data_IF_217926404730
#
_entry.id   IF_217926404730
#
_cell.length_a   1.000
_cell.length_b   1.000
_cell.length_c   1.000
_cell.angle_alpha   90.00
_cell.angle_beta   90.00
_cell.angle_gamma   90.00
#
_symmetry.space_group_name_H-M   'P 1'
#
loop_
_entity.id
_entity.type
_entity.pdbx_description
1 polymer ?
#
# COMPACT_ATOMS: atom_id res chain seq x y z
N UNK A 1 7.74 73.13 15.85
CA UNK A 1 9.08 72.47 15.16
C UNK A 1 8.73 70.88 15.28
N UNK A 2 8.83 70.38 14.23
CA UNK A 2 9.07 69.02 14.02
C UNK A 2 10.15 68.16 14.93
N UNK A 3 10.07 67.11 16.10
CA UNK A 3 11.26 66.79 16.58
C UNK A 3 11.12 65.09 16.08
N UNK A 4 12.26 64.60 15.70
CA UNK A 4 12.66 63.43 15.07
C UNK A 4 12.90 62.14 15.93
N UNK A 5 12.07 61.30 16.73
CA UNK A 5 13.00 60.27 17.65
C UNK A 5 12.07 59.46 16.86
N UNK A 6 13.00 58.69 15.99
CA UNK A 6 12.27 56.86 15.15
C UNK A 6 12.27 55.95 15.88
N UNK A 7 10.89 55.54 16.17
CA UNK A 7 10.96 53.97 16.87
C UNK A 7 12.08 53.27 15.70
N UNK A 8 12.63 52.84 16.79
CA UNK A 8 13.43 51.62 16.27
C UNK A 8 13.23 50.51 15.91
N UNK A 9 13.38 49.98 14.45
CA UNK A 9 12.17 48.58 14.06
C UNK A 9 12.44 47.46 14.96
N UNK A 10 11.94 47.46 15.83
CA UNK A 10 11.41 45.91 16.64
C UNK A 10 12.35 44.89 15.55
N UNK A 11 13.83 44.76 16.22
CA UNK A 11 13.96 43.58 15.11
C UNK A 11 13.65 42.19 15.78
N UNK A 12 13.12 41.52 14.73
CA UNK A 12 12.41 40.46 15.22
C UNK A 12 13.41 39.37 16.35
N UNK A 13 12.76 39.11 17.72
CA UNK A 13 13.83 38.14 17.98
C UNK A 13 14.20 37.02 17.53
N UNK A 14 15.24 36.04 17.77
CA UNK A 14 15.98 34.88 17.28
C UNK A 14 14.80 33.99 17.70
N UNK A 15 13.82 34.33 18.21
CA UNK A 15 12.84 33.13 18.97
C UNK A 15 11.12 33.27 17.86
N UNK A 16 11.22 34.85 17.79
CA UNK A 16 10.10 35.46 16.59
C UNK A 16 10.33 34.67 15.19
N UNK A 17 11.45 35.03 14.71
CA UNK A 17 11.84 34.24 13.40
C UNK A 17 12.26 32.80 13.09
N UNK A 18 12.17 31.97 14.10
CA UNK A 18 12.06 30.26 14.45
C UNK A 18 10.52 30.06 14.74
N UNK A 19 9.50 31.06 15.15
CA UNK A 19 8.33 30.63 15.20
C UNK A 19 7.39 31.05 13.98
N UNK A 20 8.01 31.79 12.94
CA UNK A 20 7.78 31.94 11.99
C UNK A 20 7.59 30.84 10.74
N UNK A 21 8.58 30.35 10.75
CA UNK A 21 8.46 29.46 9.59
C UNK A 21 7.85 27.77 10.31
N UNK A 22 8.28 27.81 11.51
CA UNK A 22 7.55 26.88 12.18
C UNK A 22 6.17 26.91 12.02
N UNK A 23 5.19 27.95 12.08
CA UNK A 23 4.05 27.88 12.16
C UNK A 23 3.54 28.50 10.86
N UNK A 24 4.24 28.60 9.59
CA UNK A 24 4.21 28.48 8.13
C UNK A 24 4.47 27.19 7.90
N UNK A 25 5.33 25.73 8.45
CA UNK A 25 5.29 24.79 7.81
C UNK A 25 4.09 23.99 8.60
N UNK A 26 3.43 24.53 9.98
CA UNK A 26 2.65 23.73 10.59
C UNK A 26 1.10 24.39 9.81
N UNK A 27 0.96 25.15 8.99
CA UNK A 27 0.35 26.15 7.91
C UNK A 27 0.33 25.42 7.14
N UNK A 28 1.23 24.85 5.86
CA UNK A 28 1.29 24.25 5.00
C UNK A 28 1.21 23.24 5.20
N UNK A 29 1.44 22.00 6.05
CA UNK A 29 1.36 20.75 6.72
C UNK A 29 -0.81 20.46 6.82
N UNK A 30 -0.90 21.69 7.31
CA UNK A 30 -2.63 21.22 8.01
C UNK A 30 -3.08 21.84 6.26
N UNK A 31 -2.75 22.60 5.95
CA UNK A 31 -3.47 22.67 4.48
C UNK A 31 -3.43 21.72 3.34
N UNK A 32 -2.01 20.81 3.95
CA UNK A 32 -1.87 19.86 2.57
C UNK A 32 -2.54 18.63 3.11
N UNK A 33 -2.65 18.07 4.29
CA UNK A 33 -3.10 17.52 4.80
C UNK A 33 -4.63 17.57 4.91
N UNK A 34 -5.42 18.67 4.93
CA UNK A 34 -6.61 18.98 4.71
C UNK A 34 -6.89 18.75 3.30
N UNK A 35 -6.10 18.94 2.13
CA UNK A 35 -6.15 19.39 0.69
C UNK A 35 -6.50 17.76 0.20
N UNK A 36 -5.45 16.81 0.91
CA UNK A 36 -5.45 15.52 0.70
C UNK A 36 -7.12 15.03 1.51
N UNK A 37 -7.35 14.83 2.68
CA UNK A 37 -8.83 14.64 3.23
C UNK A 37 -9.62 14.87 2.12
N UNK A 38 -9.68 16.00 1.61
CA UNK A 38 -10.91 16.87 1.04
C UNK A 38 -10.75 15.93 -0.74
N UNK A 39 -9.65 15.65 -0.79
CA UNK A 39 -9.59 14.84 -2.35
C UNK A 39 -9.98 13.48 -2.06
N UNK A 40 -9.44 12.71 -0.81
CA UNK A 40 -10.15 11.64 -1.04
C UNK A 40 -11.72 11.16 -0.75
N UNK A 41 -12.17 12.50 0.14
CA UNK A 41 -13.55 12.00 0.47
C UNK A 41 -14.67 12.34 -1.12
N UNK A 42 -13.57 13.61 -1.95
CA UNK A 42 -14.31 13.76 -3.05
C UNK A 42 -14.67 12.28 -3.89
N UNK A 43 -12.92 11.36 -3.96
CA UNK A 43 -13.26 10.54 -4.91
C UNK A 43 -14.11 9.27 -4.45
N UNK A 44 -14.44 9.16 -3.18
CA UNK A 44 -15.06 8.70 -1.88
C UNK A 44 -16.70 8.64 -2.66
N UNK A 45 -17.22 9.89 -2.24
CA UNK A 45 -18.40 10.15 -2.73
C UNK A 45 -18.53 10.12 -3.62
N UNK A 46 -17.24 9.85 -5.18
CA UNK A 46 -18.42 9.66 -6.58
C UNK A 46 -18.91 7.95 -6.84
N UNK A 47 -18.17 7.28 -5.52
CA UNK A 47 -18.71 6.19 -5.50
C UNK A 47 -19.61 5.18 -4.88
N UNK A 48 -20.47 4.94 -5.79
CA UNK A 48 -21.71 4.12 -5.27
C UNK A 48 -21.75 2.75 -4.84
N UNK A 49 -20.62 1.84 -4.43
CA UNK A 49 -20.78 0.41 -4.55
C UNK A 49 -19.99 0.45 -2.60
N UNK A 50 -18.91 1.59 -2.41
CA UNK A 50 -18.66 1.48 -1.45
C UNK A 50 -18.27 2.86 -0.54
N UNK A 51 -18.09 2.76 0.91
CA UNK A 51 -17.42 4.03 1.49
C UNK A 51 -16.27 4.25 2.08
N UNK A 52 -15.88 4.80 2.89
CA UNK A 52 -14.65 4.94 3.74
C UNK A 52 -14.45 3.62 4.78
N UNK A 53 -15.25 3.01 5.48
CA UNK A 53 -15.14 1.86 6.13
C UNK A 53 -14.64 0.88 5.33
N UNK A 54 -15.13 0.58 4.13
CA UNK A 54 -15.05 -0.34 2.70
C UNK A 54 -13.17 -0.59 2.85
N UNK A 55 -12.27 1.00 2.90
CA UNK A 55 -10.97 1.21 2.78
C UNK A 55 -10.54 0.77 3.97
N UNK A 56 -10.77 1.06 4.90
CA UNK A 56 -9.98 0.42 6.74
C UNK A 56 -10.26 -0.69 6.50
N UNK A 57 -10.94 -1.30 6.14
CA UNK A 57 -11.85 -3.07 5.97
C UNK A 57 -10.47 -3.55 5.00
N UNK A 58 -9.89 -2.72 3.78
CA UNK A 58 -9.15 -3.46 3.38
C UNK A 58 -8.19 -3.34 3.17
N UNK A 59 -7.63 -1.68 4.74
CA UNK A 59 -6.19 -1.88 5.33
C UNK A 59 -6.02 -3.37 6.14
N UNK A 60 -7.32 -3.69 6.81
CA UNK A 60 -7.46 -4.48 7.70
C UNK A 60 -6.88 -5.86 7.40
N UNK A 61 -7.31 -6.29 5.94
CA UNK A 61 -7.47 -7.14 4.90
C UNK A 61 -5.57 -7.24 4.63
N UNK A 62 -5.27 -6.38 4.71
CA UNK A 62 -3.41 -6.52 4.16
C UNK A 62 -2.64 -6.36 5.29
N UNK A 63 -3.15 -6.62 6.75
CA UNK A 63 -2.72 -6.64 7.92
C UNK A 63 -2.69 -8.19 7.82
N UNK A 64 -3.82 -8.40 7.97
CA UNK A 64 -4.08 -10.50 7.87
C UNK A 64 -3.48 -10.83 7.27
N UNK A 65 -2.91 -10.62 5.92
CA UNK A 65 -2.37 -10.96 4.69
C UNK A 65 -0.98 -11.04 5.08
N UNK A 66 -0.11 -9.60 6.01
CA UNK A 66 1.06 -9.64 6.54
C UNK A 66 1.23 -10.68 7.25
N UNK A 67 0.50 -10.67 8.24
CA UNK A 67 0.80 -11.82 9.32
C UNK A 67 0.55 -13.61 8.74
N UNK A 68 0.19 -13.70 7.66
CA UNK A 68 0.82 -14.96 7.07
C UNK A 68 1.81 -14.89 6.05
N UNK A 69 2.23 -14.02 6.01
CA UNK A 69 3.24 -13.63 4.64
C UNK A 69 4.47 -13.42 5.47
N UNK A 70 4.48 -12.39 6.26
CA UNK A 70 5.46 -12.33 7.58
C UNK A 70 6.57 -13.73 7.81
N UNK A 71 5.84 -14.20 8.35
CA UNK A 71 6.58 -15.35 9.19
C UNK A 71 7.36 -15.85 8.19
N UNK A 72 7.13 -16.29 6.53
CA UNK A 72 7.74 -16.99 5.47
C UNK A 72 9.57 -16.61 5.25
N UNK A 73 9.62 -15.35 6.05
CA UNK A 73 10.71 -14.21 6.26
C UNK A 73 11.35 -13.97 6.91
N UNK A 74 11.04 -14.17 8.49
CA UNK A 74 11.60 -14.57 9.84
C UNK A 74 13.43 -14.45 9.65
N UNK A 75 13.44 -15.90 9.14
CA UNK A 75 14.98 -16.38 8.92
C UNK A 75 15.61 -15.36 8.06
N UNK A 76 15.13 -14.68 7.39
CA UNK A 76 16.03 -14.09 6.06
C UNK A 76 16.09 -12.49 6.69
N UNK A 77 16.91 -12.40 7.27
CA UNK A 77 17.36 -10.86 8.05
C UNK A 77 17.65 -9.65 6.89
N UNK A 78 17.63 -10.48 5.74
CA UNK A 78 18.05 -9.03 4.41
C UNK A 78 16.54 -9.21 3.32
N UNK A 79 15.79 -10.02 3.69
CA UNK A 79 14.43 -9.54 3.03
C UNK A 79 14.18 -8.46 3.48
N UNK A 80 13.89 -7.56 2.30
CA UNK A 80 13.01 -6.41 2.42
C UNK A 80 11.84 -6.49 2.84
N UNK A 81 11.59 -6.05 3.77
CA UNK A 81 10.29 -5.70 4.68
C UNK A 81 9.52 -4.98 3.83
N UNK A 82 9.91 -3.70 3.11
CA UNK A 82 8.97 -2.72 1.73
C UNK A 82 8.86 -3.67 0.81
N UNK A 83 9.05 -4.89 0.26
CA UNK A 83 8.65 -5.26 -0.41
C UNK A 83 7.76 -6.27 -0.48
N UNK A 84 8.02 -7.01 1.01
CA UNK A 84 7.07 -8.22 1.46
C UNK A 84 5.61 -7.25 1.92
N UNK A 85 5.67 -6.19 2.11
CA UNK A 85 4.13 -5.44 2.62
C UNK A 85 3.55 -4.83 1.12
N UNK A 86 4.81 -4.47 0.38
CA UNK A 86 3.98 -4.12 -0.95
C UNK A 86 3.39 -5.35 -2.21
N UNK A 87 4.05 -6.86 -1.54
CA UNK A 87 2.97 -8.31 -2.14
C UNK A 87 1.70 -8.16 -1.53
N UNK A 88 1.57 -7.92 -0.26
CA UNK A 88 0.80 -7.86 0.27
C UNK A 88 -0.69 -6.59 0.52
N UNK A 89 0.26 -5.53 0.26
CA UNK A 89 -0.81 -4.85 -0.55
C UNK A 89 -1.47 -5.18 -1.92
N UNK A 90 -0.17 -5.79 -2.95
CA UNK A 90 -0.72 -6.05 -4.44
C UNK A 90 -2.04 -7.17 -3.96
N UNK A 91 -1.31 -8.06 -3.57
CA UNK A 91 -3.06 -9.12 -3.26
C UNK A 91 -4.26 -8.63 -2.75
N UNK A 92 -4.11 -8.05 -1.76
CA UNK A 92 -5.61 -7.31 -1.49
C UNK A 92 -5.77 -6.21 -2.77
N UNK A 93 -5.36 -5.85 -3.99
CA UNK A 93 -5.62 -4.87 -4.66
C UNK A 93 -5.83 -5.65 -5.74
N UNK A 94 -5.70 -7.03 -6.66
CA UNK A 94 -6.03 -8.18 -7.21
C UNK A 94 -7.24 -8.59 -6.35
N UNK A 95 -7.16 -8.91 -5.45
CA UNK A 95 -8.80 -9.57 -4.86
C UNK A 95 -9.78 -8.34 -4.98
N UNK A 96 -9.59 -7.38 -4.87
CA UNK A 96 -10.60 -6.60 -4.71
C UNK A 96 -10.68 -6.38 -6.49
N UNK A 97 -9.97 -6.15 -7.94
CA UNK A 97 -9.93 -6.52 -8.82
C UNK A 97 -10.83 -7.53 -9.45
N UNK A 98 -10.34 -8.62 -8.90
CA UNK A 98 -11.58 -10.01 -9.10
C UNK A 98 -13.01 -9.74 -8.13
N UNK A 99 -13.06 -8.62 -7.34
CA UNK A 99 -14.58 -9.28 -6.67
C UNK A 99 -15.86 -8.49 -7.42
N UNK A 100 -16.99 -8.98 -6.64
CA UNK A 100 -18.24 -8.74 -6.96
C UNK A 100 -18.78 -7.49 -7.31
N UNK A 101 -17.67 -6.29 -6.86
CA UNK A 101 -18.02 -4.57 -6.79
C UNK A 101 -17.90 -4.82 -8.75
N UNK A 102 -18.70 -2.89 -8.61
CA UNK A 102 -18.93 -2.70 -10.13
C UNK A 102 -17.39 -2.70 -10.90
N UNK A 103 -17.98 -3.17 -12.07
CA UNK A 103 -16.33 -3.11 -12.56
C UNK A 103 -15.42 -1.44 -13.04
N UNK A 104 -16.81 -1.13 -13.43
CA UNK A 104 -16.33 0.86 -13.75
C UNK A 104 -15.65 1.40 -12.52
N UNK A 105 -15.99 0.80 -11.41
CA UNK A 105 -15.54 1.44 -9.73
C UNK A 105 -14.28 1.03 -8.77
N UNK A 106 -13.73 -0.52 -9.79
CA UNK A 106 -12.78 -1.38 -9.05
C UNK A 106 -11.42 -0.33 -9.66
N UNK A 107 -11.13 0.15 -10.53
CA UNK A 107 -10.12 0.91 -10.85
C UNK A 107 -9.56 2.10 -9.65
N UNK A 108 -10.94 3.14 -9.57
CA UNK A 108 -10.83 3.53 -8.78
C UNK A 108 -10.76 3.45 -6.96
N UNK A 109 -11.78 2.39 -7.04
CA UNK A 109 -11.61 1.74 -5.70
C UNK A 109 -9.96 1.37 -5.39
N UNK A 110 -9.34 0.56 -6.44
CA UNK A 110 -8.34 0.39 -6.19
C UNK A 110 -6.99 1.31 -6.02
N UNK A 111 -7.55 2.44 -6.48
CA UNK A 111 -6.84 3.52 -6.59
C UNK A 111 -6.67 4.32 -5.52
N UNK A 112 -8.06 4.82 -4.78
CA UNK A 112 -7.63 5.08 -3.34
C UNK A 112 -6.97 4.10 -2.77
N UNK A 113 -7.37 2.89 -2.39
CA UNK A 113 -6.52 2.00 -1.19
C UNK A 113 -5.10 1.88 -1.51
N UNK A 114 -4.29 1.69 -2.34
CA UNK A 114 -3.33 1.91 -2.99
C UNK A 114 -2.92 3.27 -2.19
N UNK A 115 -3.35 4.47 -2.63
CA UNK A 115 -2.95 5.88 -1.84
C UNK A 115 -2.56 5.71 -0.76
N UNK A 116 -3.88 4.90 0.02
CA UNK A 116 -3.85 5.10 1.60
C UNK A 116 -2.69 4.11 2.00
N UNK A 117 -2.84 3.27 1.79
CA UNK A 117 -1.18 2.13 1.93
C UNK A 117 -0.18 3.52 1.70
N UNK A 118 -0.21 3.59 0.61
CA UNK A 118 1.32 4.42 0.42
C UNK A 118 1.42 5.99 1.28
N UNK A 119 0.34 6.48 1.33
CA UNK A 119 0.69 7.70 2.49
C UNK A 119 0.42 6.72 4.09
N UNK A 120 -0.12 5.83 4.74
CA UNK A 120 0.38 5.13 5.60
C UNK A 120 2.21 4.13 5.53
N UNK A 121 2.24 3.88 4.50
CA UNK A 121 3.90 3.86 4.29
C UNK A 121 5.10 4.69 4.57
N UNK A 122 4.67 5.90 4.32
CA UNK A 122 5.25 6.81 4.21
C UNK A 122 5.69 7.42 5.34
N UNK A 123 3.97 7.69 6.26
CA UNK A 123 3.98 8.05 6.97
C UNK A 123 5.31 7.49 8.48
N UNK A 124 5.45 6.20 8.41
CA UNK A 124 5.66 5.11 8.95
C UNK A 124 7.75 5.39 8.39
N UNK A 125 7.66 5.65 7.08
CA UNK A 125 9.14 5.61 6.78
C UNK A 125 9.36 6.84 5.81
N UNK A 126 9.41 8.01 6.48
CA UNK A 126 8.97 9.39 5.68
C UNK A 126 10.67 9.85 4.70
N UNK A 127 12.04 9.00 4.81
CA UNK A 127 13.15 8.99 3.56
C UNK A 127 11.84 7.82 2.72
N UNK A 128 10.74 7.56 2.39
CA UNK A 128 10.07 6.91 1.41
C UNK A 128 10.04 8.33 -0.02
N UNK A 129 10.07 8.14 -0.96
CA UNK A 129 9.20 9.33 -1.96
C UNK A 129 8.31 8.22 -2.34
N UNK A 130 7.18 9.26 -2.17
CA UNK A 130 5.94 8.72 -1.77
C UNK A 130 5.29 8.44 -3.26
N UNK A 131 5.82 9.55 -4.41
CA UNK A 131 4.99 9.33 -5.76
C UNK A 131 6.14 8.24 -6.24
N UNK A 132 7.09 7.85 -6.07
CA UNK A 132 8.08 6.84 -6.28
C UNK A 132 7.40 5.70 -6.16
N UNK A 133 7.13 5.50 -4.75
CA UNK A 133 6.39 4.12 -3.89
C UNK A 133 5.05 3.53 -5.10
N UNK A 134 3.79 4.72 -5.11
CA UNK A 134 2.98 4.70 -5.56
C UNK A 134 2.99 4.00 -7.16
N UNK A 135 4.27 5.14 -7.40
CA UNK A 135 4.03 3.99 -9.26
C UNK A 135 4.83 2.82 -9.41
N UNK A 136 5.51 2.65 -8.45
CA UNK A 136 6.03 1.45 -8.10
C UNK A 136 4.68 0.22 -7.36
N UNK A 137 3.95 0.43 -6.81
CA UNK A 137 3.06 -0.21 -5.96
C UNK A 137 1.69 -0.77 -7.44
N UNK A 138 1.59 0.49 -8.14
CA UNK A 138 0.78 0.16 -9.11
C UNK A 138 1.34 -0.87 -10.24
N UNK A 139 2.64 -0.86 -10.19
CA UNK A 139 3.03 -1.62 -11.32
C UNK A 139 3.30 -2.69 -10.79
N UNK A 140 3.63 -3.07 -9.56
CA UNK A 140 3.70 -4.32 -8.69
C UNK A 140 2.62 -5.11 -8.84
N UNK A 141 1.54 -4.72 -8.51
CA UNK A 141 -0.07 -6.03 -8.08
C UNK A 141 -0.14 -5.79 -9.59
N UNK A 142 0.49 -4.99 -10.78
CA UNK A 142 -0.12 -5.26 -12.30
C UNK A 142 0.72 -6.81 -12.31
N UNK A 143 1.57 -6.61 -12.09
CA UNK A 143 2.81 -7.37 -12.27
C UNK A 143 2.06 -8.94 -11.73
N UNK A 144 2.23 -8.92 -10.47
CA UNK A 144 1.77 -10.12 -10.07
C UNK A 144 0.53 -10.67 -9.90
N UNK A 145 -0.80 -9.59 -10.18
CA UNK A 145 -1.80 -10.43 -11.06
C UNK A 145 -2.03 -11.54 -11.39
N UNK A 146 -1.52 -11.98 -13.06
CA UNK A 146 -1.42 -13.10 -13.55
C UNK A 146 -0.64 -14.57 -12.84
N UNK A 147 0.20 -14.26 -11.78
CA UNK A 147 1.27 -15.41 -10.82
C UNK A 147 -0.21 -15.59 -9.81
N UNK A 148 -0.71 -14.48 -9.21
CA UNK A 148 -1.67 -14.43 -8.54
C UNK A 148 -2.79 -15.82 -8.28
N UNK A 149 -3.59 -15.58 -9.73
CA UNK A 149 -4.73 -16.15 -10.61
C UNK A 149 -4.43 -17.03 -10.81
N UNK A 150 -3.16 -17.35 -10.66
CA UNK A 150 -2.61 -19.11 -11.21
C UNK A 150 -2.52 -19.86 -10.18
N UNK A 151 -2.04 -19.23 -9.39
CA UNK A 151 -1.60 -20.05 -7.98
C UNK A 151 -3.12 -19.95 -7.23
N UNK A 152 -3.94 -19.24 -7.42
CA UNK A 152 -5.35 -19.28 -6.87
C UNK A 152 -6.15 -20.52 -7.54
N UNK A 153 -6.16 -20.53 -9.03
CA UNK A 153 -6.92 -21.36 -9.96
C UNK A 153 -5.68 -22.23 -10.40
N UNK A 154 -5.00 -23.20 -9.20
CA UNK A 154 -3.59 -23.91 -9.52
C UNK A 154 -4.43 -24.95 -11.19
N UNK A 155 -5.24 -25.61 -10.33
CA UNK A 155 -5.82 -27.19 -11.25
C UNK A 155 -6.02 -26.82 -12.46
N UNK A 156 -6.62 -25.54 -12.43
CA UNK A 156 -6.77 -25.08 -14.37
C UNK A 156 -5.54 -24.10 -14.91
N UNK A 157 -4.73 -23.52 -14.22
CA UNK A 157 -3.50 -23.45 -14.73
C UNK A 157 -2.65 -24.51 -14.89
N UNK A 158 -2.50 -25.16 -14.55
CA UNK A 158 -2.04 -26.66 -14.30
C UNK A 158 -1.77 -27.14 -15.83
N UNK A 159 -3.51 -27.31 -15.74
CA UNK A 159 -3.98 -27.75 -17.75
C UNK A 159 -3.81 -27.22 -18.79
N UNK A 160 -3.17 -25.69 -18.36
CA UNK A 160 -3.29 -24.27 -19.50
C UNK A 160 -1.99 -24.63 -19.78
N UNK A 161 -1.08 -25.53 -19.19
CA UNK A 161 0.57 -25.84 -19.17
C UNK A 161 1.06 -24.46 -18.40
N UNK A 162 0.65 -24.16 -17.10
CA UNK A 162 1.90 -23.70 -16.17
C UNK A 162 1.93 -24.49 -14.78
N UNK A 163 2.80 -25.27 -15.22
CA UNK A 163 3.64 -26.36 -13.82
C UNK A 163 3.54 -25.10 -12.64
N UNK A 164 3.51 -25.63 -11.31
CA UNK A 164 3.87 -25.51 -10.19
C UNK A 164 3.62 -24.20 -10.07
N UNK A 165 2.12 -23.61 -10.44
CA UNK A 165 2.10 -22.08 -10.29
C UNK A 165 1.93 -21.28 -8.81
N UNK A 166 1.92 -22.29 -7.66
CA UNK A 166 2.44 -21.32 -6.16
C UNK A 166 3.89 -21.40 -6.01
N UNK A 167 4.76 -22.45 -6.52
CA UNK A 167 6.24 -22.22 -6.32
C UNK A 167 6.40 -21.59 -7.22
N UNK A 168 6.05 -20.95 -8.71
CA UNK A 168 6.53 -19.79 -9.24
C UNK A 168 5.92 -18.55 -8.63
N UNK A 169 4.66 -18.44 -7.93
CA UNK A 169 4.80 -17.28 -7.26
C UNK A 169 5.74 -17.08 -6.23
N UNK A 170 5.74 -18.15 -5.31
CA UNK A 170 6.87 -17.91 -4.05
C UNK A 170 8.11 -17.35 -4.84
N UNK A 171 8.63 -17.86 -5.84
CA UNK A 171 9.53 -17.49 -6.26
C UNK A 171 9.67 -16.10 -7.20
N UNK A 172 8.83 -15.43 -7.65
CA UNK A 172 8.66 -13.77 -7.60
C UNK A 172 9.05 -12.96 -6.37
N UNK A 173 8.38 -13.56 -5.43
CA UNK A 173 8.64 -13.02 -4.19
C UNK A 173 10.01 -13.10 -3.51
N UNK A 174 10.40 -14.24 -3.80
CA UNK A 174 11.68 -14.52 -3.22
C UNK A 174 12.61 -13.23 -4.06
N UNK A 175 12.67 -13.76 -5.62
CA UNK A 175 13.47 -12.25 -6.05
C UNK A 175 13.67 -11.11 -6.18
N UNK A 176 12.18 -10.56 -5.08
CA UNK A 176 12.25 -9.05 -5.23
C UNK A 176 12.95 -8.93 -4.05
N UNK A 177 12.50 -9.73 -3.00
CA UNK A 177 12.62 -10.27 -1.52
C UNK A 177 14.09 -10.25 -1.40
N UNK A 178 14.92 -10.59 -2.31
CA UNK A 178 16.46 -11.19 -2.07
C UNK A 178 16.86 -12.42 -1.41
N UNK A 179 15.83 -13.48 -0.80
CA UNK A 179 15.75 -14.46 -0.90
C UNK A 179 16.01 -15.72 -1.96
N UNK A 180 16.68 -16.40 -0.91
CA UNK A 180 17.05 -18.47 -1.87
C UNK A 180 16.58 -19.31 -0.76
N UNK A 181 15.63 -19.95 -1.59
CA UNK A 181 14.93 -21.17 -1.02
C UNK A 181 14.99 -22.29 -1.15
N UNK A 182 15.36 -23.64 -0.57
CA UNK A 182 15.79 -24.76 -1.00
C UNK A 182 14.53 -25.36 -1.34
N UNK A 183 14.39 -26.33 -2.67
CA UNK A 183 12.77 -26.74 -3.13
C UNK A 183 11.81 -27.24 -2.12
N UNK A 184 11.88 -27.76 -0.69
CA UNK A 184 11.02 -28.02 0.12
C UNK A 184 10.38 -26.78 0.52
N UNK A 185 11.65 -26.26 0.75
CA UNK A 185 10.76 -24.71 1.72
C UNK A 185 10.25 -23.51 0.62
N UNK A 186 10.31 -23.53 -0.69
CA UNK A 186 9.89 -23.31 -1.92
C UNK A 186 8.13 -23.50 -1.87
N UNK A 187 8.23 -25.21 -2.19
CA UNK A 187 6.87 -25.65 -1.82
C UNK A 187 6.02 -24.88 -0.73
N UNK A 188 6.71 -25.47 0.15
CA UNK A 188 5.89 -24.39 1.60
C UNK A 188 5.41 -22.99 1.69
N UNK A 189 6.54 -22.22 0.91
CA UNK A 189 6.07 -21.11 0.78
C UNK A 189 5.28 -20.88 -0.36
N UNK A 190 5.16 -21.63 -1.46
CA UNK A 190 4.12 -21.34 -2.51
C UNK A 190 2.67 -22.02 -1.82
N UNK A 191 2.74 -23.24 -0.98
CA UNK A 191 1.37 -23.01 -0.53
C UNK A 191 0.65 -22.29 0.57
N UNK A 192 1.73 -21.54 1.41
CA UNK A 192 1.51 -20.69 2.47
C UNK A 192 0.80 -19.32 1.39
N UNK A 193 1.70 -19.05 0.57
CA UNK A 193 1.19 -17.57 0.01
C UNK A 193 -0.09 -17.89 -0.87
N UNK A 194 -0.89 -19.27 -1.33
CA UNK A 194 -2.02 -19.45 -1.98
C UNK A 194 -2.64 -19.31 -0.85
N UNK A 195 -2.82 -19.73 0.08
CA UNK A 195 -3.37 -19.57 1.40
C UNK A 195 -4.03 -18.34 1.30
N UNK A 196 -2.73 -16.88 1.58
CA UNK A 196 -3.03 -15.76 1.98
C UNK A 196 -3.74 -15.10 1.29
N UNK A 197 -3.60 -15.46 -0.23
CA UNK A 197 -4.15 -15.01 -1.71
C UNK A 197 -5.65 -15.10 -1.40
N UNK A 198 -6.00 -16.57 -0.90
CA UNK A 198 -7.12 -16.90 -0.86
C UNK A 198 -8.15 -16.45 -0.02
N UNK A 199 -7.67 -15.82 1.21
CA UNK A 199 -8.02 -15.28 2.29
C UNK A 199 -8.18 -13.80 1.74
N UNK A 200 -7.33 -13.38 1.69
CA UNK A 200 -7.90 -12.13 0.89
C UNK A 200 -8.77 -11.99 0.29
N UNK A 201 -8.90 -12.69 -0.87
CA UNK A 201 -10.11 -12.86 -2.34
C UNK A 201 -11.62 -12.90 -1.44
N UNK A 202 -11.28 -13.71 -0.49
CA UNK A 202 -12.83 -14.32 0.70
C UNK A 202 -13.10 -13.44 1.39
N UNK A 203 -12.04 -12.47 2.00
CA UNK A 203 -12.27 -11.85 3.00
C UNK A 203 -13.11 -9.95 2.28
N UNK A 204 -11.93 -9.98 0.91
CA UNK A 204 -12.85 -8.77 0.30
C UNK A 204 -14.19 -8.85 -0.12
N UNK A 205 -14.40 -10.28 -0.52
CA UNK A 205 -15.48 -10.55 -1.64
C UNK A 205 -16.94 -10.48 0.06
N UNK A 206 -16.24 -10.51 1.30
CA UNK A 206 -17.42 -10.40 2.37
C UNK A 206 -17.77 -9.26 2.83
N UNK A 207 -16.38 -8.42 2.41
CA UNK A 207 -16.60 -6.95 2.51
C UNK A 207 -17.94 -6.93 1.48
N UNK A 208 -19.49 -5.82 2.77
CA UNK A 208 -20.40 -5.58 2.25
C UNK A 208 -20.69 -3.64 2.19
#
# INVERSE_FOLDING_TARGET
MFSFFKKKPKVPGPQDEARKPSDELRSEFSRATMAKGFSLNDRINRLRSVRLEYFNALMGVTDDVADQVFPLFDRFSAASNLEIHGFCASTVAVATHVSMLPDEEKPTIIGIYLDLWVDNTVAHAPALNGQILKGSVDRLWKGYMPGIMRAVGEDEAIKLGFPNPTVVLAQELDRLTGVERNPAEQALAGATLKEAVMHAILMVRALR
#
